data_IF_615538353528
#
_entry.id   IF_615538353528
#
_cell.length_a   1.000
_cell.length_b   1.000
_cell.length_c   1.000
_cell.angle_alpha   90.00
_cell.angle_beta   90.00
_cell.angle_gamma   90.00
#
_symmetry.space_group_name_H-M   'P 1'
#
loop_
_entity.id
_entity.type
_entity.pdbx_description
1 polymer ?
#
# COMPACT_ATOMS: atom_id res chain seq x y z
N UNK A 1 4.71 12.32 -4.42
CA UNK A 1 4.26 11.19 -3.33
C UNK A 1 3.97 10.14 -4.27
N UNK A 2 4.34 9.31 -3.92
CA UNK A 2 3.65 7.60 -4.24
C UNK A 2 3.10 7.09 -3.41
N UNK A 3 2.06 6.58 -3.72
CA UNK A 3 1.35 5.23 -2.96
C UNK A 3 1.10 4.12 -3.24
N UNK A 4 2.13 3.44 -2.41
CA UNK A 4 2.34 2.47 -2.45
C UNK A 4 1.26 1.01 -1.42
N UNK A 5 1.45 -0.32 -2.08
CA UNK A 5 1.03 -0.79 -0.87
C UNK A 5 1.96 -1.93 -0.30
N UNK A 6 2.28 -2.01 0.63
CA UNK A 6 3.77 -2.68 1.38
C UNK A 6 2.71 -3.96 2.02
N UNK A 7 3.59 -5.23 1.98
CA UNK A 7 3.34 -6.65 2.87
C UNK A 7 3.83 -6.23 4.40
N UNK A 8 3.05 -6.26 4.94
CA UNK A 8 3.76 -6.10 6.69
C UNK A 8 4.45 -7.34 7.30
N UNK A 9 4.38 -8.71 6.43
CA UNK A 9 4.83 -9.93 7.40
C UNK A 9 6.70 -9.37 5.93
N UNK A 10 6.57 -9.44 4.86
CA UNK A 10 7.58 -10.02 3.90
C UNK A 10 8.09 -8.33 4.03
N UNK A 11 7.77 -7.20 3.84
CA UNK A 11 8.21 -5.91 3.57
C UNK A 11 8.25 -5.72 2.18
N UNK A 12 7.77 -6.49 1.48
CA UNK A 12 7.73 -6.43 -0.29
C UNK A 12 6.67 -5.62 -0.42
N UNK A 13 6.90 -4.93 -1.44
CA UNK A 13 5.72 -3.50 -2.02
C UNK A 13 4.80 -4.32 -3.54
N UNK A 14 3.51 -4.49 -3.65
CA UNK A 14 2.96 -4.71 -4.65
C UNK A 14 3.24 -4.05 -6.20
N UNK A 15 3.89 -4.85 -6.93
CA UNK A 15 3.86 -4.13 -7.88
C UNK A 15 2.89 -4.84 -9.30
N UNK A 16 2.22 -5.69 -9.01
CA UNK A 16 1.46 -6.43 -9.97
C UNK A 16 1.07 -7.58 -9.76
N UNK A 17 -0.05 -8.35 -10.50
CA UNK A 17 -0.72 -9.48 -10.15
C UNK A 17 0.44 -10.64 -9.81
N UNK A 18 0.40 -10.83 -8.62
CA UNK A 18 1.48 -11.95 -8.26
C UNK A 18 2.63 -11.77 -8.03
N UNK A 19 2.85 -10.13 -8.22
CA UNK A 19 4.60 -9.94 -7.99
C UNK A 19 4.75 -8.85 -6.88
N UNK A 20 5.67 -9.24 -6.30
CA UNK A 20 5.92 -8.32 -5.01
C UNK A 20 7.64 -8.05 -4.95
N UNK A 21 7.89 -7.26 -4.48
CA UNK A 21 9.14 -6.25 -4.56
C UNK A 21 10.07 -5.89 -3.62
N UNK A 22 10.91 -5.70 -3.72
CA UNK A 22 12.07 -4.94 -1.98
C UNK A 22 12.04 -3.69 -2.60
N UNK A 23 12.09 -3.20 -3.53
CA UNK A 23 12.65 -1.76 -4.05
C UNK A 23 11.24 -0.89 -4.26
N UNK A 24 11.02 -0.02 -3.30
CA UNK A 24 9.62 0.85 -3.48
C UNK A 24 9.70 1.54 -4.81
N UNK A 25 10.77 1.92 -5.10
CA UNK A 25 10.79 2.84 -6.71
C UNK A 25 10.27 1.92 -8.05
N UNK A 26 10.55 1.05 -8.07
CA UNK A 26 9.66 -0.44 -8.62
C UNK A 26 8.63 -0.83 -8.34
N UNK A 27 7.95 -0.12 -7.54
CA UNK A 27 6.44 0.00 -6.60
C UNK A 27 5.38 0.02 -7.81
N UNK A 28 4.44 -0.53 -7.64
CA UNK A 28 3.52 0.28 -8.27
C UNK A 28 2.60 1.50 -7.76
N UNK A 29 2.65 2.18 -7.94
CA UNK A 29 1.82 3.64 -8.15
C UNK A 29 0.49 3.45 -8.01
N UNK A 30 -0.12 3.56 -6.84
CA UNK A 30 -1.96 3.58 -6.80
C UNK A 30 -2.44 5.14 -7.38
N UNK A 31 -1.23 6.49 -6.60
CA UNK A 31 -1.65 7.68 -6.84
C UNK A 31 -2.32 8.23 -5.62
N UNK A 32 -3.96 7.30 -5.43
CA UNK A 32 -4.65 8.00 -4.44
C UNK A 32 -4.36 6.75 -3.48
N UNK A 33 -5.22 7.13 -2.06
CA UNK A 33 -5.15 6.42 -1.26
C UNK A 33 -6.51 5.58 -1.10
N UNK A 34 -7.49 5.85 -1.52
CA UNK A 34 -8.65 5.73 -2.26
C UNK A 34 -8.53 4.45 -2.99
N UNK A 35 -8.13 4.54 -3.89
CA UNK A 35 -7.50 3.19 -4.70
C UNK A 35 -7.12 2.69 -4.36
N UNK A 36 -5.60 2.65 -3.55
CA UNK A 36 -5.21 1.47 -3.16
C UNK A 36 -5.88 0.68 -2.14
N UNK A 37 -6.57 1.38 -1.10
CA UNK A 37 -7.91 0.59 -0.47
C UNK A 37 -8.40 -0.42 -0.70
N UNK A 38 -9.23 0.54 -2.26
CA UNK A 38 -9.89 -0.38 -2.97
C UNK A 38 -9.29 -1.79 -3.45
N UNK A 39 -8.13 -1.52 -3.93
CA UNK A 39 -7.61 -2.22 -4.74
C UNK A 39 -7.34 -3.36 -3.94
N UNK A 40 -7.05 -3.19 -2.60
CA UNK A 40 -7.04 -4.31 -1.18
C UNK A 40 -8.21 -4.85 -0.90
N UNK A 41 -9.26 -4.49 -0.57
CA UNK A 41 -10.43 -4.82 -0.68
C UNK A 41 -10.65 -5.83 -1.74
N UNK A 42 -11.03 -5.41 -2.70
CA UNK A 42 -11.55 -6.12 -4.00
C UNK A 42 -10.43 -6.84 -4.21
N UNK A 43 -9.50 -7.67 -3.80
CA UNK A 43 -8.43 -8.81 -4.23
C UNK A 43 -8.33 -8.92 -3.12
N UNK A 44 -9.21 -8.87 -2.00
CA UNK A 44 -9.05 -9.41 -0.56
C UNK A 44 -7.33 -9.68 0.16
N UNK A 45 -6.56 -8.68 -0.21
CA UNK A 45 -5.49 -8.43 0.12
C UNK A 45 -5.64 -8.17 1.76
N UNK A 46 -4.67 -9.09 2.68
CA UNK A 46 -4.55 -9.18 3.92
C UNK A 46 -3.05 -8.74 4.12
N UNK A 47 -2.72 -8.33 5.42
CA UNK A 47 -1.71 -8.06 5.87
C UNK A 47 -0.57 -7.00 5.03
N UNK A 48 -1.76 -5.93 4.45
CA UNK A 48 -0.68 -4.98 3.70
C UNK A 48 -1.26 -3.91 4.43
N UNK A 49 -0.44 -2.63 4.38
CA UNK A 49 -0.63 -1.45 4.55
C UNK A 49 0.24 -0.46 3.84
N UNK A 50 -0.70 0.74 4.07
CA UNK A 50 -0.13 1.66 3.11
C UNK A 50 1.33 2.82 2.87
N UNK A 51 1.79 2.52 2.50
CA UNK A 51 3.24 3.08 2.31
C UNK A 51 3.19 4.47 1.10
N UNK A 52 3.96 4.97 1.49
CA UNK A 52 4.02 6.85 0.67
C UNK A 52 5.49 6.86 0.11
N UNK A 53 5.94 7.51 -0.53
CA UNK A 53 7.34 7.12 -1.30
C UNK A 53 7.83 8.65 -1.47
N UNK A 54 8.31 9.61 -1.07
CA UNK A 54 8.63 10.90 -1.30
C UNK A 54 9.86 10.84 -1.83
N UNK A 55 9.54 11.83 -3.22
CA UNK A 55 10.74 11.87 -3.87
C UNK A 55 11.78 12.45 -3.74
N UNK A 56 11.93 13.53 -2.65
CA UNK A 56 12.87 14.42 -2.09
C UNK A 56 13.43 13.97 -0.72
N UNK A 57 13.18 12.79 -0.29
CA UNK A 57 13.69 12.37 0.94
C UNK A 57 13.58 10.31 0.43
N UNK A 58 14.41 9.70 0.78
CA UNK A 58 14.85 8.51 0.75
C UNK A 58 13.92 7.72 2.02
N UNK A 59 12.83 7.92 2.50
CA UNK A 59 11.80 7.38 3.86
C UNK A 59 10.71 6.94 3.06
N UNK A 60 10.69 6.30 3.38
CA UNK A 60 8.89 5.43 3.04
C UNK A 60 7.96 5.39 4.12
N UNK A 61 6.99 6.47 4.35
CA UNK A 61 6.08 6.17 5.77
C UNK A 61 5.05 5.33 5.53
N UNK A 62 5.01 4.12 6.59
CA UNK A 62 3.45 3.59 6.25
C UNK A 62 2.92 3.75 7.19
N UNK A 63 1.12 3.42 6.77
CA UNK A 63 -0.07 3.62 7.76
C UNK A 63 -0.66 2.56 7.66
N UNK A 64 -1.20 2.03 8.89
CA UNK A 64 -1.92 0.48 8.78
C UNK A 64 -2.94 0.66 7.70
N UNK A 65 -3.32 -0.71 7.15
CA UNK A 65 -4.60 -0.42 6.65
C UNK A 65 -5.15 -1.67 7.43
N UNK A 66 -5.78 -0.88 8.32
CA UNK A 66 -6.88 -1.18 9.71
C UNK A 66 -8.17 -1.59 9.15
N UNK A 67 -8.89 -2.59 8.70
CA UNK A 67 -9.79 -2.60 8.41
C UNK A 67 -10.82 -1.99 9.02
N UNK A 68 -10.64 -2.32 10.36
CA UNK A 68 -11.39 -1.60 11.81
C UNK A 68 -11.72 0.03 11.20
N UNK A 69 -10.64 0.22 11.07
CA UNK A 69 -10.10 1.82 11.09
C UNK A 69 -11.02 2.15 9.55
N UNK A 70 -11.01 1.60 8.48
CA UNK A 70 -11.52 1.77 6.88
C UNK A 70 -12.78 1.67 7.35
N UNK A 71 -13.40 0.92 7.82
CA UNK A 71 -15.07 0.29 8.27
C UNK A 71 -15.74 1.18 8.49
N UNK A 72 -15.10 1.93 10.13
CA UNK A 72 -15.46 3.11 11.09
C UNK A 72 -15.42 4.64 9.96
N UNK A 73 -14.83 4.88 8.76
CA UNK A 73 -14.98 5.58 7.93
C UNK A 73 -15.55 5.56 7.17
N UNK A 74 -16.00 4.51 6.71
CA UNK A 74 -17.16 4.78 5.72
C UNK A 74 -18.58 4.38 6.60
N UNK A 75 -18.57 4.61 7.35
CA UNK A 75 -20.10 4.32 8.80
C UNK A 75 -19.99 5.74 8.87
#
# INVERSE_FOLDING_TARGET
MRTLLRHTVTGLYFQGPDKWIANPESAYDFRFIDRAVSFAETWDLREVELAFAFEDIEAVTTVSLDRTAVHFASA
#
